data_IF_749758954124
#
_entry.id   IF_749758954124
#
_cell.length_a   1.000
_cell.length_b   1.000
_cell.length_c   1.000
_cell.angle_alpha   90.00
_cell.angle_beta   90.00
_cell.angle_gamma   90.00
#
_symmetry.space_group_name_H-M   'P 1'
#
loop_
_entity.id
_entity.type
_entity.pdbx_description
1 polymer ?
#
# COMPACT_ATOMS: atom_id res chain seq x y z
N UNK A 1 9.51 -51.40 -25.07
CA UNK A 1 11.14 -51.45 -24.58
C UNK A 1 11.81 -50.00 -24.89
N UNK A 2 12.18 -49.55 -23.37
CA UNK A 2 12.73 -48.33 -23.09
C UNK A 2 11.76 -47.19 -22.63
N UNK A 3 11.71 -46.11 -22.16
CA UNK A 3 12.40 -46.20 -21.39
C UNK A 3 11.50 -45.00 -19.72
N UNK A 4 11.43 -45.77 -18.59
CA UNK A 4 11.46 -45.26 -17.27
C UNK A 4 12.61 -45.23 -16.08
N UNK A 5 13.39 -43.97 -16.19
CA UNK A 5 14.44 -44.05 -15.15
C UNK A 5 14.68 -42.39 -15.01
N UNK A 6 14.26 -41.50 -13.59
CA UNK A 6 15.31 -41.52 -12.62
C UNK A 6 14.48 -40.73 -11.85
N UNK A 7 14.31 -41.33 -10.59
CA UNK A 7 13.91 -40.79 -9.30
C UNK A 7 14.99 -40.84 -8.44
N UNK A 8 15.67 -39.19 -8.16
CA UNK A 8 16.99 -38.95 -7.17
C UNK A 8 16.50 -39.23 -5.87
N UNK A 9 17.30 -39.96 -5.30
CA UNK A 9 17.36 -40.19 -4.04
C UNK A 9 18.23 -39.97 -2.96
N UNK A 10 18.60 -39.13 -2.61
CA UNK A 10 19.59 -38.61 -1.57
C UNK A 10 19.59 -38.83 0.09
N UNK A 11 19.63 -40.10 0.08
CA UNK A 11 20.23 -40.23 1.73
C UNK A 11 20.53 -39.44 2.85
N UNK A 12 21.15 -39.58 4.02
CA UNK A 12 21.59 -38.81 4.55
C UNK A 12 21.81 -40.07 6.26
N UNK A 13 23.15 -40.13 6.46
CA UNK A 13 23.54 -41.28 6.87
C UNK A 13 23.48 -40.69 8.48
N UNK A 14 23.34 -42.21 8.69
CA UNK A 14 23.10 -42.38 10.64
C UNK A 14 24.15 -42.66 11.12
N UNK A 15 24.92 -41.43 12.30
CA UNK A 15 26.36 -41.52 12.71
C UNK A 15 25.79 -41.42 14.09
N UNK A 16 25.67 -42.79 14.73
CA UNK A 16 25.84 -43.46 16.18
C UNK A 16 27.10 -42.99 16.81
N UNK A 17 26.83 -42.52 18.02
CA UNK A 17 27.87 -42.66 19.24
C UNK A 17 27.29 -42.21 20.90
N UNK A 18 27.15 -43.70 21.13
CA UNK A 18 27.13 -43.59 23.00
C UNK A 18 27.53 -42.50 23.74
N UNK A 19 27.22 -41.85 24.72
CA UNK A 19 27.07 -42.57 25.53
C UNK A 19 27.47 -41.87 26.77
N UNK A 20 27.28 -40.76 28.12
CA UNK A 20 27.66 -40.39 28.74
C UNK A 20 25.71 -40.20 29.86
N UNK A 21 25.89 -40.72 30.67
CA UNK A 21 25.25 -40.35 31.65
C UNK A 21 25.24 -39.40 32.53
N UNK A 22 24.34 -38.60 33.18
CA UNK A 22 24.32 -37.90 34.86
C UNK A 22 23.16 -36.97 34.84
N UNK A 23 21.99 -36.51 35.60
CA UNK A 23 21.62 -36.93 36.72
C UNK A 23 20.19 -36.54 36.19
N UNK A 24 19.09 -37.20 36.95
CA UNK A 24 17.53 -36.67 36.67
C UNK A 24 17.48 -35.54 37.88
N UNK A 25 17.05 -34.59 36.97
CA UNK A 25 15.83 -34.03 38.24
C UNK A 25 15.06 -32.42 37.51
N UNK A 26 13.95 -32.65 37.62
CA UNK A 26 12.69 -31.20 36.45
C UNK A 26 12.90 -30.23 37.57
N UNK A 27 13.80 -29.53 37.08
CA UNK A 27 13.31 -28.25 37.93
C UNK A 27 12.25 -27.34 36.52
N UNK A 28 11.57 -27.37 36.78
CA UNK A 28 9.96 -26.73 36.21
C UNK A 28 10.57 -25.61 36.50
N UNK A 29 11.08 -24.38 35.44
CA UNK A 29 11.48 -23.14 35.88
C UNK A 29 9.73 -22.31 36.28
N UNK A 30 9.53 -22.25 37.78
CA UNK A 30 8.58 -21.40 37.29
C UNK A 30 8.40 -20.04 36.93
N UNK A 31 7.45 -19.64 36.18
CA UNK A 31 7.51 -18.31 36.09
C UNK A 31 7.72 -17.19 36.95
N UNK A 32 9.05 -16.23 36.77
CA UNK A 32 9.51 -15.49 37.63
C UNK A 32 7.96 -14.26 37.51
N UNK A 33 7.70 -13.93 38.90
CA UNK A 33 5.96 -13.31 38.97
C UNK A 33 6.98 -11.76 38.67
N UNK A 34 7.00 -11.27 37.43
CA UNK A 34 7.60 -9.56 37.56
C UNK A 34 6.59 -9.06 38.64
N UNK A 35 6.80 -8.34 39.79
CA UNK A 35 5.98 -7.65 40.52
C UNK A 35 4.66 -6.79 39.30
N UNK A 36 3.80 -6.74 39.20
CA UNK A 36 2.88 -5.72 38.82
C UNK A 36 3.21 -4.32 39.66
N UNK A 37 3.53 -3.36 39.01
CA UNK A 37 3.87 -2.30 38.81
C UNK A 37 2.67 -1.75 38.90
N UNK A 38 1.57 -1.67 39.82
CA UNK A 38 0.47 -0.86 40.29
C UNK A 38 1.01 0.50 40.12
N UNK A 39 0.23 1.16 39.32
CA UNK A 39 -0.01 2.77 39.06
C UNK A 39 1.08 3.47 38.15
N UNK A 40 1.27 3.97 37.06
CA UNK A 40 1.38 5.05 36.29
C UNK A 40 0.43 5.28 35.80
N UNK A 41 -0.36 6.21 36.53
CA UNK A 41 -1.59 7.21 36.17
C UNK A 41 -1.28 7.70 34.71
N UNK A 42 -2.43 7.71 33.68
CA UNK A 42 -1.63 8.29 32.24
C UNK A 42 -1.42 10.05 32.70
N UNK A 43 0.20 10.17 32.12
CA UNK A 43 0.22 11.51 32.30
C UNK A 43 -0.51 12.57 31.49
N UNK A 44 -1.09 13.33 31.61
CA UNK A 44 -2.33 14.46 31.10
C UNK A 44 -2.72 14.20 29.62
N UNK A 45 -4.01 14.99 29.40
CA UNK A 45 -4.38 15.26 28.10
C UNK A 45 -3.44 15.82 27.38
N UNK A 46 -2.22 16.61 27.73
CA UNK A 46 -1.23 17.30 27.22
C UNK A 46 -0.75 16.01 25.79
N UNK A 47 -0.03 14.90 26.44
CA UNK A 47 0.60 14.12 25.83
C UNK A 47 -0.39 13.67 24.27
N UNK A 48 -1.59 13.60 24.85
CA UNK A 48 -2.69 13.29 23.96
C UNK A 48 -2.75 14.52 23.17
N UNK A 49 -3.03 15.97 23.54
CA UNK A 49 -3.34 16.44 22.38
C UNK A 49 -1.78 16.84 21.88
N UNK A 50 -0.64 16.74 22.16
CA UNK A 50 0.31 17.38 21.45
C UNK A 50 0.47 15.72 20.43
N UNK A 51 0.29 14.60 20.91
CA UNK A 51 0.34 13.68 19.82
C UNK A 51 -1.22 13.61 18.39
N UNK A 52 -1.66 14.17 18.84
CA UNK A 52 -3.20 14.14 18.39
C UNK A 52 -3.04 15.47 17.39
N UNK A 53 -2.10 16.46 18.09
CA UNK A 53 -1.89 17.76 17.25
C UNK A 53 -0.47 17.48 16.09
N UNK A 54 -0.07 16.26 16.27
CA UNK A 54 1.02 16.19 15.34
C UNK A 54 0.78 14.84 14.74
N UNK A 55 -0.40 14.06 14.72
CA UNK A 55 -1.16 13.23 14.11
C UNK A 55 -1.68 14.19 13.30
N UNK A 56 -2.40 15.20 13.62
CA UNK A 56 -3.20 16.39 13.02
C UNK A 56 -2.54 17.11 11.75
N UNK A 57 -1.37 16.96 12.16
CA UNK A 57 -0.08 18.05 11.40
C UNK A 57 0.93 16.88 10.36
N UNK A 58 0.61 15.67 10.43
CA UNK A 58 1.06 14.78 9.67
C UNK A 58 -0.41 14.92 8.63
N UNK A 59 0.36 15.35 6.75
CA UNK A 59 0.46 15.48 5.45
C UNK A 59 -0.56 13.87 5.12
N UNK A 60 -0.39 13.05 5.63
CA UNK A 60 -1.02 11.38 5.23
C UNK A 60 -1.68 10.88 6.77
N UNK A 61 -2.82 10.54 6.99
CA UNK A 61 -3.82 9.91 7.32
C UNK A 61 -2.82 8.50 7.69
N UNK A 62 -4.12 7.47 7.94
CA UNK A 62 -3.70 6.16 8.36
C UNK A 62 -2.46 5.53 7.62
N UNK A 63 -2.01 4.61 8.08
CA UNK A 63 -0.89 3.77 7.28
C UNK A 63 -1.63 3.54 5.73
N UNK A 64 -0.81 3.20 5.09
CA UNK A 64 -1.84 2.22 3.83
C UNK A 64 -1.66 0.96 3.79
N UNK A 65 -2.83 0.48 3.79
CA UNK A 65 -3.38 -1.12 4.33
C UNK A 65 -4.35 -1.13 2.65
N UNK A 66 -3.43 -1.86 1.83
CA UNK A 66 -3.88 -2.38 0.15
C UNK A 66 -4.02 -3.86 0.26
N UNK A 67 -5.12 -4.17 -0.05
CA UNK A 67 -5.74 -5.57 -0.42
C UNK A 67 -5.24 -5.75 -2.32
N UNK A 68 -5.26 -6.81 -3.12
CA UNK A 68 -4.79 -6.78 -4.32
C UNK A 68 -5.64 -8.02 -4.82
N UNK A 69 -6.06 -8.20 -6.51
CA UNK A 69 -6.31 -8.84 -7.00
C UNK A 69 -5.24 -10.28 -7.41
N UNK A 70 -5.04 -10.83 -8.05
CA UNK A 70 -4.25 -11.78 -9.07
C UNK A 70 -3.70 -10.82 -9.61
N UNK A 71 -4.35 -10.00 -10.33
CA UNK A 71 -3.47 -9.06 -11.32
C UNK A 71 -2.89 -8.22 -10.81
N UNK A 72 -1.77 -7.33 -10.85
CA UNK A 72 -1.02 -6.27 -10.29
C UNK A 72 -2.37 -4.90 -10.17
N UNK A 73 -3.37 -5.25 -9.49
CA UNK A 73 -4.07 -4.19 -9.47
C UNK A 73 -4.67 -4.24 -7.68
N UNK A 74 -4.87 -3.23 -7.24
CA UNK A 74 -4.86 -3.14 -5.78
C UNK A 74 -5.76 -2.06 -5.36
N UNK A 75 -6.70 -2.42 -3.86
CA UNK A 75 -8.42 -1.67 -3.65
C UNK A 75 -7.98 -1.43 -2.18
N UNK A 76 -8.15 -0.04 -1.63
CA UNK A 76 -7.95 0.36 -0.15
C UNK A 76 -8.60 -0.06 0.37
N UNK A 77 -8.29 -0.94 1.90
CA UNK A 77 -8.79 -1.51 2.58
C UNK A 77 -9.65 -0.40 3.68
N UNK A 78 -8.52 0.47 3.81
CA UNK A 78 -8.78 1.52 4.84
C UNK A 78 -8.61 2.94 4.03
N UNK A 79 -9.15 3.86 4.18
CA UNK A 79 -9.39 5.35 3.21
C UNK A 79 -8.21 5.66 3.83
N UNK A 80 -7.51 7.06 2.74
CA UNK A 80 -6.26 7.11 2.93
C UNK A 80 -6.55 8.88 2.58
N UNK A 81 -5.75 9.64 3.28
CA UNK A 81 -5.83 11.15 2.78
C UNK A 81 -4.45 11.87 2.91
N UNK A 82 -4.96 13.01 1.67
CA UNK A 82 -3.66 13.85 1.62
C UNK A 82 -4.06 15.45 1.94
N UNK A 83 -3.26 15.87 2.81
CA UNK A 83 -3.18 16.99 3.07
C UNK A 83 -1.98 17.84 2.58
N UNK A 84 -1.47 18.51 2.23
CA UNK A 84 -0.37 19.58 1.53
C UNK A 84 0.20 20.26 3.19
N UNK A 85 1.71 20.12 3.78
CA UNK A 85 2.29 20.23 4.39
C UNK A 85 2.06 21.61 4.84
N UNK A 86 2.17 22.48 4.00
CA UNK A 86 1.71 24.10 4.10
C UNK A 86 0.70 24.45 3.40
N UNK A 87 -0.07 25.35 4.43
CA UNK A 87 -1.23 25.93 4.01
C UNK A 87 -1.12 26.40 2.53
N UNK A 88 -1.54 25.89 1.28
CA UNK A 88 -1.42 26.23 0.30
C UNK A 88 -2.92 26.74 -0.02
N UNK A 89 -2.97 28.05 -0.09
CA UNK A 89 -4.27 28.11 -0.77
C UNK A 89 -4.73 27.75 -1.98
N UNK A 90 -3.95 26.74 -2.80
CA UNK A 90 -4.12 26.21 -4.31
C UNK A 90 -4.91 25.20 -4.18
N UNK A 91 -4.16 24.03 -3.34
CA UNK A 91 -4.95 22.56 -3.09
C UNK A 91 -5.33 22.23 -1.55
N UNK A 92 -6.31 21.89 -1.73
CA UNK A 92 -7.13 21.30 -0.33
C UNK A 92 -6.92 19.79 -0.79
N UNK A 93 -6.99 19.11 0.89
CA UNK A 93 -6.99 17.65 1.26
C UNK A 93 -7.46 16.62 0.19
N UNK A 94 -7.16 15.89 -0.34
CA UNK A 94 -7.39 14.97 -1.11
C UNK A 94 -7.96 13.50 -0.11
N UNK A 95 -9.11 13.03 -0.32
CA UNK A 95 -9.30 11.81 0.80
C UNK A 95 -9.44 10.49 -0.70
N UNK A 96 -9.27 9.87 -0.53
CA UNK A 96 -9.24 8.75 -1.30
C UNK A 96 -9.92 7.78 -0.41
N UNK A 97 -11.29 7.17 -0.86
CA UNK A 97 -12.12 6.22 0.01
C UNK A 97 -11.82 4.99 0.01
N UNK A 98 -12.32 3.91 1.27
CA UNK A 98 -12.11 2.74 0.94
C UNK A 98 -12.98 1.91 0.04
N UNK A 99 -12.17 0.90 -1.02
CA UNK A 99 -12.66 0.29 -1.76
C UNK A 99 -11.83 1.16 -3.34
N UNK A 100 -11.28 1.79 -3.29
CA UNK A 100 -10.98 2.55 -4.31
C UNK A 100 -9.69 1.72 -5.07
N UNK A 101 -9.97 0.88 -6.29
CA UNK A 101 -9.32 0.38 -7.09
C UNK A 101 -8.11 1.11 -7.78
N UNK A 102 -7.13 0.90 -7.90
CA UNK A 102 -5.67 1.39 -8.34
C UNK A 102 -4.69 0.07 -9.06
N UNK A 103 -4.39 0.65 -9.75
CA UNK A 103 -3.36 -0.38 -10.74
C UNK A 103 -2.10 0.07 -10.61
N UNK A 104 -1.52 1.27 -9.93
CA UNK A 104 -0.91 2.14 -9.42
C UNK A 104 0.42 2.57 -10.97
N UNK A 105 -0.16 2.20 -12.38
CA UNK A 105 0.11 2.03 -13.64
C UNK A 105 0.13 3.43 -14.22
N UNK A 106 0.15 4.51 -13.50
CA UNK A 106 0.42 6.34 -13.95
C UNK A 106 2.12 6.69 -13.75
N UNK A 107 2.68 5.79 -13.52
CA UNK A 107 4.23 5.71 -13.76
C UNK A 107 3.82 4.35 -14.93
N UNK A 108 4.90 5.52 -16.09
CA UNK A 108 4.92 4.34 -17.66
C UNK A 108 6.00 3.39 -16.85
N UNK A 109 5.71 2.20 -17.79
CA UNK A 109 6.18 0.73 -17.35
C UNK A 109 7.88 1.38 -17.40
N UNK A 110 8.20 1.67 -18.31
CA UNK A 110 9.72 1.67 -18.77
C UNK A 110 10.39 2.16 -17.20
N UNK A 111 9.63 2.82 -16.45
CA UNK A 111 10.63 3.15 -15.22
C UNK A 111 10.06 1.80 -13.62
N UNK A 112 9.74 1.09 -14.35
CA UNK A 112 9.32 -0.41 -13.31
C UNK A 112 10.02 -0.99 -13.38
N UNK A 113 11.48 -0.74 -14.00
CA UNK A 113 12.80 -1.70 -13.98
C UNK A 113 13.57 -0.82 -12.57
N UNK A 114 13.27 0.41 -12.21
CA UNK A 114 13.63 1.18 -10.92
C UNK A 114 12.89 1.49 -9.67
N UNK A 115 11.47 1.82 -10.49
CA UNK A 115 10.87 2.45 -9.26
C UNK A 115 9.50 0.93 -8.83
N UNK A 116 9.82 0.44 -7.65
CA UNK A 116 9.11 -1.03 -7.25
C UNK A 116 7.78 -0.14 -7.29
N UNK A 117 6.42 -0.78 -7.72
CA UNK A 117 4.77 0.09 -7.49
C UNK A 117 4.77 -0.22 -6.41
N UNK A 118 5.44 -1.23 -5.09
CA UNK A 118 4.84 -0.90 -3.80
C UNK A 118 6.62 -0.17 -2.94
N UNK A 119 6.71 1.09 -3.53
CA UNK A 119 7.56 1.81 -2.94
C UNK A 119 7.59 2.84 -2.18
N UNK A 120 8.16 3.91 -1.36
CA UNK A 120 8.11 4.85 -0.72
C UNK A 120 7.06 5.85 -1.60
N UNK A 121 6.67 6.05 -2.56
CA UNK A 121 5.33 6.93 -3.00
C UNK A 121 4.84 6.27 -3.17
N UNK A 122 3.99 4.62 -2.93
CA UNK A 122 3.22 4.15 -3.55
C UNK A 122 2.06 5.01 -2.74
N UNK A 123 1.80 5.54 -1.50
CA UNK A 123 1.04 6.40 -1.00
C UNK A 123 0.47 7.45 -2.47
N UNK A 124 1.26 8.45 -2.39
CA UNK A 124 1.01 9.10 -3.40
C UNK A 124 0.63 9.01 -4.42
N UNK A 125 1.14 7.43 -4.96
CA UNK A 125 0.32 7.35 -6.37
C UNK A 125 -1.04 6.89 -6.60
N UNK A 126 -1.33 6.40 -5.39
CA UNK A 126 -2.86 6.31 -5.23
C UNK A 126 -3.58 7.57 -5.22
N UNK A 127 -3.14 8.28 -4.53
CA UNK A 127 -4.05 9.66 -4.32
C UNK A 127 -3.81 9.97 -5.73
N UNK A 128 -2.78 10.11 -6.21
CA UNK A 128 -2.87 10.61 -8.09
C UNK A 128 -4.04 9.94 -8.45
N UNK A 129 -3.83 8.21 -8.81
CA UNK A 129 -4.68 7.63 -9.51
C UNK A 129 -6.19 7.92 -9.34
N UNK A 130 -6.46 8.18 -7.84
CA UNK A 130 -7.94 8.61 -7.52
C UNK A 130 -7.97 9.72 -8.57
N UNK A 131 -7.12 10.82 -8.06
CA UNK A 131 -7.65 12.35 -9.17
C UNK A 131 -7.64 11.85 -10.66
N UNK A 132 -6.73 11.01 -11.42
CA UNK A 132 -6.72 11.20 -12.36
C UNK A 132 -7.91 10.19 -12.75
N UNK A 133 -8.47 9.29 -11.88
CA UNK A 133 -10.04 8.25 -12.45
C UNK A 133 -10.95 9.69 -11.89
N UNK A 134 -11.13 10.44 -10.86
CA UNK A 134 -11.95 11.24 -10.42
C UNK A 134 -12.26 12.19 -11.81
N UNK A 135 -11.22 13.09 -12.18
CA UNK A 135 -11.47 13.95 -13.32
C UNK A 135 -12.13 14.91 -12.99
N UNK A 136 -11.93 15.42 -11.69
CA UNK A 136 -12.88 16.88 -11.59
C UNK A 136 -12.74 17.86 -12.42
N UNK A 137 -13.53 18.76 -12.69
CA UNK A 137 -13.59 19.65 -13.12
C UNK A 137 -12.44 21.16 -12.79
N UNK A 138 -12.98 20.90 -11.34
CA UNK A 138 -11.79 21.84 -10.53
C UNK A 138 -10.37 21.39 -10.27
N UNK A 139 -9.73 20.04 -10.40
CA UNK A 139 -8.40 19.82 -10.60
C UNK A 139 -7.93 18.88 -11.87
N UNK A 140 -7.57 20.34 -13.20
CA UNK A 140 -7.01 19.41 -14.07
C UNK A 140 -5.80 18.88 -13.64
N UNK A 141 -5.35 17.73 -14.84
CA UNK A 141 -4.05 17.26 -15.23
C UNK A 141 -2.72 17.46 -14.51
N UNK A 142 -2.27 18.30 -14.98
CA UNK A 142 -1.68 19.25 -14.25
C UNK A 142 -1.33 19.35 -12.89
N UNK A 143 -2.56 20.11 -12.35
CA UNK A 143 -2.92 19.66 -11.34
C UNK A 143 -3.10 18.69 -10.05
N UNK A 144 -3.40 17.65 -10.81
CA UNK A 144 -3.28 16.09 -10.40
C UNK A 144 -1.63 15.72 -10.24
N UNK A 145 -0.62 16.49 -11.48
CA UNK A 145 0.90 15.82 -11.57
C UNK A 145 0.84 16.40 -10.02
N UNK A 146 0.73 17.95 -9.77
CA UNK A 146 1.83 18.59 -9.20
C UNK A 146 1.12 17.94 -7.39
N UNK A 147 0.35 17.84 -7.42
CA UNK A 147 -0.41 17.33 -6.51
C UNK A 147 0.74 15.81 -5.82
N UNK A 148 0.58 14.96 -6.81
CA UNK A 148 1.67 13.47 -6.53
C UNK A 148 3.35 14.13 -6.19
N UNK A 149 3.23 15.07 -7.44
CA UNK A 149 4.76 15.73 -6.41
C UNK A 149 4.88 16.28 -4.94
N UNK A 150 3.80 16.89 -4.90
CA UNK A 150 3.58 17.41 -3.15
C UNK A 150 3.70 16.40 -2.31
N UNK A 151 2.49 15.43 -2.42
CA UNK A 151 2.23 14.32 -1.70
C UNK A 151 3.98 13.39 -1.61
N UNK A 152 4.75 13.18 -2.71
CA UNK A 152 5.49 12.17 -2.26
C UNK A 152 6.86 13.11 -1.70
N UNK A 153 6.89 14.10 -1.77
CA UNK A 153 7.85 15.14 -0.93
C UNK A 153 7.53 15.05 0.35
N UNK A 154 5.97 15.48 0.70
CA UNK A 154 5.28 15.19 2.53
C UNK A 154 5.92 14.26 2.73
N UNK A 155 6.16 12.72 1.88
CA UNK A 155 6.57 11.29 2.07
C UNK A 155 7.94 10.95 2.31
N UNK A 156 8.45 12.26 2.13
CA UNK A 156 10.25 12.39 1.89
C UNK A 156 10.82 11.49 1.17
N UNK A 157 9.74 11.36 0.17
CA UNK A 157 10.35 10.60 -1.22
C UNK A 157 11.75 11.59 -1.60
N UNK A 158 12.77 11.32 -2.03
CA UNK A 158 13.88 11.86 -1.95
C UNK A 158 13.80 12.61 -3.50
N UNK A 159 14.30 13.84 -3.26
CA UNK A 159 14.06 15.16 -4.31
C UNK A 159 14.35 14.58 -6.06
N UNK A 160 15.22 13.63 -5.88
CA UNK A 160 15.57 13.56 -7.22
C UNK A 160 14.46 12.55 -8.05
N UNK A 161 14.24 11.08 -7.40
CA UNK A 161 13.28 10.46 -7.32
C UNK A 161 11.94 10.70 -7.70
N UNK A 162 11.51 11.50 -6.91
CA UNK A 162 10.68 12.84 -6.97
C UNK A 162 10.04 13.25 -8.23
N UNK A 163 11.10 14.24 -8.97
CA UNK A 163 11.54 15.23 -10.17
C UNK A 163 11.69 14.25 -11.18
N UNK A 164 12.06 12.80 -11.36
CA UNK A 164 12.03 11.88 -12.10
C UNK A 164 10.51 11.19 -12.59
N UNK A 165 9.74 11.09 -11.43
CA UNK A 165 8.51 10.89 -11.72
C UNK A 165 7.58 11.74 -12.41
N UNK A 166 7.30 12.94 -11.13
CA UNK A 166 6.72 13.51 -11.91
C UNK A 166 7.24 14.22 -13.48
N UNK A 167 8.43 14.23 -13.82
CA UNK A 167 8.81 14.53 -15.47
C UNK A 167 7.95 13.79 -16.08
N UNK A 168 8.00 12.06 -15.86
CA UNK A 168 7.30 10.84 -16.92
C UNK A 168 6.11 10.98 -16.85
N UNK A 169 5.49 11.50 -15.29
CA UNK A 169 3.81 11.92 -15.63
C UNK A 169 3.30 13.26 -16.35
N UNK A 170 4.09 13.83 -16.09
CA UNK A 170 3.75 15.25 -16.79
C UNK A 170 3.88 15.04 -18.60
N UNK A 171 4.80 14.38 -18.77
CA UNK A 171 5.27 14.27 -20.38
C UNK A 171 4.48 12.67 -21.37
N UNK A 172 4.27 11.62 -20.01
CA UNK A 172 3.17 10.55 -20.52
C UNK A 172 1.98 10.27 -19.96
N UNK A 173 1.72 10.75 -19.04
CA UNK A 173 0.45 10.88 -18.06
C UNK A 173 -1.05 11.31 -18.99
N UNK A 174 -0.54 12.20 -20.28
CA UNK A 174 -2.04 12.35 -20.99
C UNK A 174 -2.55 11.33 -21.23
N UNK A 175 -2.06 9.84 -21.58
CA UNK A 175 -2.87 8.59 -22.47
C UNK A 175 -3.41 8.27 -21.45
N UNK A 176 -3.00 8.16 -19.89
CA UNK A 176 -3.42 7.39 -19.11
C UNK A 176 -5.01 8.50 -18.54
N UNK A 177 -4.67 9.62 -18.72
CA UNK A 177 -6.36 10.27 -18.30
C UNK A 177 -6.82 10.43 -19.20
N UNK A 178 -6.64 10.21 -20.78
CA UNK A 178 -7.55 10.24 -21.59
C UNK A 178 -8.09 8.47 -21.46
N UNK A 179 -7.40 7.87 -21.18
CA UNK A 179 -7.75 6.30 -21.12
C UNK A 179 -8.62 5.80 -19.67
N UNK A 180 -8.88 7.02 -18.68
CA UNK A 180 -9.44 6.58 -17.91
C UNK A 180 -11.26 7.56 -18.02
N UNK A 181 -10.88 8.68 -18.98
CA UNK A 181 -12.61 8.89 -19.34
C UNK A 181 -13.22 8.26 -20.22
N UNK A 182 -12.42 7.47 -21.26
CA UNK A 182 -12.65 6.28 -21.51
C UNK A 182 -13.18 5.06 -21.05
N UNK A 183 -12.55 5.03 -20.40
CA UNK A 183 -13.14 3.54 -19.41
C UNK A 183 -14.33 3.53 -18.39
N UNK A 184 -14.57 5.14 -18.11
CA UNK A 184 -15.37 5.57 -17.38
C UNK A 184 -16.91 5.50 -18.30
N UNK A 185 -16.43 6.10 -19.21
CA UNK A 185 -17.27 6.28 -20.19
C UNK A 185 -18.25 4.87 -20.52
N UNK A 186 -16.84 3.44 -20.95
CA UNK A 186 -17.48 2.21 -21.05
C UNK A 186 -18.19 1.65 -19.84
N UNK A 187 -18.41 2.71 -18.96
CA UNK A 187 -19.26 2.07 -17.82
C UNK A 187 -18.15 1.51 -16.75
N UNK A 188 -16.69 1.12 -17.11
CA UNK A 188 -16.06 0.80 -16.20
C UNK A 188 -16.09 1.41 -14.79
N UNK A 189 -16.02 1.18 -13.11
CA UNK A 189 -16.04 1.68 -12.08
C UNK A 189 -15.10 0.92 -10.88
N UNK A 190 -14.24 2.06 -9.96
CA UNK A 190 -13.35 1.64 -9.23
C UNK A 190 -13.52 1.86 -8.05
N UNK A 191 -14.63 2.33 -7.60
CA UNK A 191 -15.19 2.11 -6.00
C UNK A 191 -16.09 1.11 -5.76
N UNK A 192 -14.98 -0.08 -4.90
CA UNK A 192 -15.67 -1.22 -4.33
C UNK A 192 -16.45 -0.90 -2.86
N UNK A 193 -17.85 -1.52 -2.82
CA UNK A 193 -18.92 -1.64 -2.09
C UNK A 193 -18.73 -2.93 -0.84
N UNK A 194 -18.31 -3.71 -1.94
CA UNK A 194 -17.94 -4.88 -1.54
C UNK A 194 -16.26 -5.62 -1.91
N UNK A 195 -15.86 -6.35 -0.98
CA UNK A 195 -14.52 -6.70 -0.98
C UNK A 195 -13.93 -8.31 -1.33
N UNK A 196 -13.41 -8.59 -2.25
CA UNK A 196 -13.19 -10.24 -2.89
C UNK A 196 -12.80 -10.51 -2.08
N UNK A 197 -13.38 -12.04 -1.63
CA UNK A 197 -13.01 -12.65 -0.15
C UNK A 197 -11.79 -14.28 -0.48
N UNK A 198 -11.33 -14.34 -1.71
CA UNK A 198 -10.68 -15.00 -2.29
C UNK A 198 -9.33 -14.59 -3.21
N UNK A 199 -8.48 -14.92 -2.30
CA UNK A 199 -7.09 -14.72 -2.96
C UNK A 199 -6.45 -15.23 -4.53
N UNK A 200 -7.59 -15.67 -5.19
CA UNK A 200 -7.31 -16.22 -6.63
C UNK A 200 -8.56 -15.38 -7.33
N UNK A 201 -9.51 -14.02 -6.94
CA UNK A 201 -10.42 -13.30 -7.88
C UNK A 201 -9.24 -12.38 -8.26
N UNK A 202 -9.86 -12.39 -9.79
CA UNK A 202 -9.56 -12.06 -10.47
C UNK A 202 -10.35 -10.06 -10.62
N UNK A 203 -9.15 -9.17 -11.53
CA UNK A 203 -10.15 -8.32 -11.78
C UNK A 203 -10.99 -8.13 -12.47
N UNK A 204 -10.50 -8.76 -13.62
CA UNK A 204 -11.77 -8.84 -15.00
C UNK A 204 -12.96 -9.50 -14.94
N UNK A 205 -13.03 -10.37 -13.89
CA UNK A 205 -14.07 -10.94 -13.63
C UNK A 205 -14.81 -10.09 -12.63
N UNK A 206 -14.14 -9.61 -11.49
CA UNK A 206 -14.93 -8.43 -10.43
C UNK A 206 -15.27 -7.33 -11.52
N UNK A 207 -14.98 -7.12 -11.99
CA UNK A 207 -16.01 -5.28 -13.06
C UNK A 207 -16.77 -5.86 -13.69
N UNK A 208 -17.01 -6.51 -14.02
CA UNK A 208 -18.10 -6.98 -14.64
C UNK A 208 -19.31 -7.12 -13.89
N UNK A 209 -18.83 -7.81 -12.62
CA UNK A 209 -20.39 -7.49 -11.57
C UNK A 209 -20.89 -6.00 -11.64
N UNK A 210 -22.40 -5.94 -11.55
CA UNK A 210 -22.98 -4.68 -11.17
C UNK A 210 -23.42 -4.88 -9.56
N UNK A 211 -23.17 -5.54 -8.77
CA UNK A 211 -23.41 -5.85 -7.04
C UNK A 211 -22.43 -5.51 -6.65
N UNK A 212 -20.87 -5.13 -6.65
CA UNK A 212 -19.62 -5.25 -5.77
C UNK A 212 -19.44 -3.57 -5.96
N UNK A 213 -20.06 -2.23 -6.48
CA UNK A 213 -19.50 -1.44 -7.10
C UNK A 213 -20.32 -0.51 -6.56
#
# INVERSE_FOLDING_TARGET
MSDLNKRNTFGYLIATLAGACLPTSPAFAQPVKSPVATGLEPASNEIDDWMKGWMDQKALGDPLVVQRFVEPIYFLAKPIQWRPAQASERFKEVVVPTGFVTDLASIPRLFWSVLRPDGDYAYAAIVHDYLYWEQSPSIPRSDADEIFRLAMKDLDVSTVKSTVIFNAVRSMGESAWNRNTELKAQGERRLLKRFPTSAVTRWEDWKKRTDVF
#
